data_IF_202396472009
#
_entry.id   IF_202396472009
#
_cell.length_a   1.000
_cell.length_b   1.000
_cell.length_c   1.000
_cell.angle_alpha   90.00
_cell.angle_beta   90.00
_cell.angle_gamma   90.00
#
_symmetry.space_group_name_H-M   'P 1'
#
loop_
_entity.id
_entity.type
_entity.pdbx_description
1 polymer ?
#
# COMPACT_ATOMS: atom_id res chain seq x y z
N UNK A 1 59.78 26.14 5.59
CA UNK A 1 58.86 25.55 6.87
C UNK A 1 57.51 25.85 6.47
N UNK A 2 56.95 27.34 6.42
CA UNK A 2 55.84 28.05 6.64
C UNK A 2 54.63 27.39 5.30
N UNK A 3 55.28 26.85 4.26
CA UNK A 3 54.35 26.86 3.15
C UNK A 3 54.35 24.90 3.00
N UNK A 4 54.88 24.54 3.74
CA UNK A 4 54.34 23.16 4.34
C UNK A 4 53.37 23.03 5.20
N UNK A 5 53.44 23.83 5.99
CA UNK A 5 52.44 24.31 7.07
C UNK A 5 50.95 24.15 6.38
N UNK A 6 50.89 25.72 5.29
CA UNK A 6 49.72 25.88 5.07
C UNK A 6 49.23 24.83 3.88
N UNK A 7 49.88 24.11 3.47
CA UNK A 7 49.40 23.25 2.37
C UNK A 7 48.22 21.91 2.96
N UNK A 8 49.08 21.42 4.56
CA UNK A 8 48.46 20.57 5.11
C UNK A 8 46.90 21.24 5.75
N UNK A 9 47.05 22.23 6.00
CA UNK A 9 45.84 22.73 6.95
C UNK A 9 44.81 23.27 5.84
N UNK A 10 44.99 23.37 4.69
CA UNK A 10 44.15 23.42 3.56
C UNK A 10 43.58 22.24 2.56
N UNK A 11 44.29 20.74 2.78
CA UNK A 11 44.02 19.94 2.66
C UNK A 11 43.25 19.00 3.27
N UNK A 12 43.32 19.50 5.02
CA UNK A 12 42.81 18.58 5.71
C UNK A 12 41.18 19.11 5.94
N UNK A 13 41.35 20.73 5.72
CA UNK A 13 39.96 21.22 6.23
C UNK A 13 38.97 20.98 5.00
N UNK A 14 38.94 20.83 3.24
CA UNK A 14 38.43 20.45 2.42
C UNK A 14 37.94 18.81 2.55
N UNK A 15 38.69 18.01 2.91
CA UNK A 15 38.68 16.59 3.12
C UNK A 15 37.63 16.08 4.04
N UNK A 16 37.42 16.80 5.18
CA UNK A 16 36.21 16.71 6.39
C UNK A 16 35.43 17.86 5.93
N UNK A 17 35.16 18.71 5.31
CA UNK A 17 33.81 19.22 4.90
C UNK A 17 33.16 18.36 3.96
N UNK A 18 33.75 17.65 2.91
CA UNK A 18 33.51 16.87 2.14
C UNK A 18 32.70 15.63 2.75
N UNK A 19 33.54 14.67 3.72
CA UNK A 19 32.58 13.87 4.14
C UNK A 19 31.88 14.50 5.16
N UNK A 20 31.94 15.16 5.88
CA UNK A 20 30.94 15.57 6.52
C UNK A 20 29.16 15.87 5.70
N UNK A 21 29.26 16.66 4.77
CA UNK A 21 28.55 16.84 3.98
C UNK A 21 27.77 15.55 3.14
N UNK A 22 29.00 14.80 2.97
CA UNK A 22 28.42 13.46 2.57
C UNK A 22 27.54 12.50 3.49
N UNK A 23 28.11 12.71 4.97
CA UNK A 23 27.42 11.95 5.70
C UNK A 23 25.76 12.53 6.01
N UNK A 24 25.75 13.73 6.01
CA UNK A 24 24.18 14.20 6.40
C UNK A 24 23.50 14.14 5.30
N UNK A 25 23.98 14.40 3.89
CA UNK A 25 23.18 14.05 2.75
C UNK A 25 22.85 12.54 3.18
N UNK A 26 23.49 11.52 3.38
CA UNK A 26 23.54 10.18 3.69
C UNK A 26 22.26 9.61 4.39
N UNK A 27 22.63 10.56 5.58
CA UNK A 27 21.04 10.24 6.96
C UNK A 27 19.86 10.74 6.38
N UNK A 28 19.32 11.91 5.88
CA UNK A 28 18.80 12.18 5.38
C UNK A 28 17.92 11.58 4.80
N UNK A 29 18.72 10.45 3.35
CA UNK A 29 18.02 10.10 2.48
C UNK A 29 17.39 8.71 2.98
N UNK A 30 18.61 8.20 4.67
CA UNK A 30 18.07 7.00 5.02
C UNK A 30 16.77 7.19 5.89
N UNK A 31 16.87 8.49 6.72
CA UNK A 31 15.49 8.99 7.50
C UNK A 31 14.54 8.82 6.81
N UNK A 32 14.43 9.06 5.63
CA UNK A 32 12.88 9.81 4.66
C UNK A 32 12.69 8.66 4.15
N UNK A 33 13.52 7.66 3.64
CA UNK A 33 13.41 5.95 3.24
C UNK A 33 12.38 5.37 4.64
N UNK A 34 13.44 4.99 5.45
CA UNK A 34 12.17 4.80 6.78
C UNK A 34 10.85 5.20 6.90
N UNK A 35 10.40 6.66 6.65
CA UNK A 35 9.07 7.40 7.01
C UNK A 35 7.89 6.71 6.13
N UNK A 36 8.61 6.63 5.08
CA UNK A 36 8.14 6.07 3.74
C UNK A 36 7.73 4.70 3.88
N UNK A 37 8.38 4.16 4.45
CA UNK A 37 8.29 2.58 4.83
C UNK A 37 7.52 2.38 6.00
N UNK A 38 7.66 3.27 6.72
CA UNK A 38 6.68 3.03 8.27
C UNK A 38 5.11 3.54 7.66
N UNK A 39 5.14 4.67 6.59
CA UNK A 39 4.32 5.02 6.41
C UNK A 39 3.09 4.11 5.53
N UNK A 40 3.77 3.30 4.57
CA UNK A 40 3.60 1.81 4.10
C UNK A 40 2.73 0.76 4.42
N UNK A 41 3.45 0.80 5.55
CA UNK A 41 2.85 -0.09 6.85
C UNK A 41 1.84 -0.15 7.43
N UNK A 42 1.74 0.96 8.49
CA UNK A 42 0.45 1.81 8.78
C UNK A 42 -0.71 1.34 7.85
N UNK A 43 -0.65 2.51 5.85
CA UNK A 43 -1.73 1.71 5.34
C UNK A 43 -1.96 0.74 4.92
N UNK A 44 -1.41 -0.22 4.79
CA UNK A 44 -0.85 -1.61 4.60
C UNK A 44 -1.93 -2.64 5.88
N UNK A 45 -1.80 -2.67 6.86
CA UNK A 45 -2.39 -3.38 7.74
C UNK A 45 -3.67 -2.56 8.19
N UNK A 46 -4.03 -1.68 8.11
CA UNK A 46 -5.17 -1.20 7.72
C UNK A 46 -5.84 -1.32 6.85
N UNK A 47 -5.68 -1.58 5.73
CA UNK A 47 -6.19 -2.00 4.48
C UNK A 47 -6.45 -3.12 4.34
N UNK A 48 -5.76 -3.84 4.97
CA UNK A 48 -5.84 -5.81 5.28
C UNK A 48 -6.56 -5.54 6.08
N UNK A 49 -7.09 -5.42 7.38
CA UNK A 49 -7.67 -5.51 8.23
C UNK A 49 -8.98 -4.77 7.70
N UNK A 50 -9.55 -3.70 7.03
CA UNK A 50 -10.75 -3.62 6.54
C UNK A 50 -10.98 -4.97 5.17
N UNK A 51 -10.08 -4.97 3.95
CA UNK A 51 -10.26 -6.18 3.24
C UNK A 51 -10.29 -7.85 3.96
N UNK A 52 -9.53 -7.86 5.31
CA UNK A 52 -10.38 -9.41 6.15
C UNK A 52 -12.01 -9.21 6.27
N UNK A 53 -12.27 -7.78 6.96
CA UNK A 53 -13.76 -7.45 7.62
C UNK A 53 -14.34 -7.64 6.58
N UNK A 54 -14.24 -7.24 5.35
CA UNK A 54 -15.54 -7.07 4.29
C UNK A 54 -15.21 -8.33 3.76
N UNK A 55 -14.15 -9.55 3.83
CA UNK A 55 -14.02 -10.55 3.09
C UNK A 55 -14.87 -11.89 4.07
N UNK A 56 -14.58 -11.67 5.07
CA UNK A 56 -15.31 -12.24 6.43
C UNK A 56 -16.90 -12.28 6.28
N UNK A 57 -17.73 -11.10 6.23
CA UNK A 57 -19.09 -10.65 6.33
C UNK A 57 -19.77 -11.10 4.59
N UNK A 58 -18.83 -11.21 3.74
CA UNK A 58 -18.42 -12.08 1.99
C UNK A 58 -19.00 -13.19 2.54
N UNK A 59 -17.75 -13.90 2.60
CA UNK A 59 -18.09 -15.44 3.14
C UNK A 59 -18.52 -15.96 3.98
N UNK A 60 -19.41 -15.20 5.24
CA UNK A 60 -19.94 -15.49 6.67
C UNK A 60 -21.55 -15.54 6.34
N UNK A 61 -22.04 -14.77 5.13
CA UNK A 61 -23.58 -14.65 4.42
C UNK A 61 -24.17 -13.35 5.31
N UNK A 62 -23.92 -12.31 6.03
CA UNK A 62 -24.38 -11.41 6.03
C UNK A 62 -25.31 -10.96 5.34
N UNK A 63 -26.74 -11.04 5.96
CA UNK A 63 -27.61 -10.59 5.04
C UNK A 63 -27.69 -9.06 4.50
N UNK A 64 -26.59 -8.06 4.42
CA UNK A 64 -26.25 -7.10 3.50
C UNK A 64 -25.82 -7.56 2.15
N UNK A 65 -24.73 -8.32 2.60
CA UNK A 65 -23.98 -8.66 1.72
C UNK A 65 -24.86 -9.75 0.89
N UNK A 66 -25.39 -10.53 1.21
CA UNK A 66 -26.59 -11.49 0.23
C UNK A 66 -27.63 -10.29 -0.69
N UNK A 67 -27.86 -9.64 0.52
CA UNK A 67 -28.61 -8.39 -0.51
C UNK A 67 -27.89 -8.29 -1.52
N UNK A 68 -27.01 -7.75 -1.32
CA UNK A 68 -25.93 -6.57 -2.55
C UNK A 68 -25.78 -7.53 -3.58
N UNK A 69 -25.70 -9.08 -3.43
CA UNK A 69 -24.95 -9.82 -4.90
C UNK A 69 -26.32 -10.37 -5.41
N UNK A 70 -27.54 -10.28 -4.28
CA UNK A 70 -29.16 -10.53 -5.22
C UNK A 70 -29.47 -9.04 -5.84
N UNK A 71 -29.03 -8.45 -5.98
CA UNK A 71 -29.16 -7.15 -6.36
C UNK A 71 -28.24 -7.13 -8.08
N UNK A 72 -27.16 -6.97 -7.93
CA UNK A 72 -26.23 -7.61 -8.85
C UNK A 72 -26.20 -8.69 -9.83
N UNK A 73 -27.16 -9.77 -9.60
CA UNK A 73 -28.23 -10.73 -10.30
C UNK A 73 -27.16 -11.90 -10.57
N UNK A 74 -26.17 -11.76 -10.14
CA UNK A 74 -25.11 -12.87 -11.34
C UNK A 74 -24.65 -14.12 -10.40
N UNK A 75 -25.92 -13.83 -8.94
CA UNK A 75 -25.69 -15.52 -8.04
C UNK A 75 -24.65 -14.97 -6.77
N UNK A 76 -25.33 -15.71 -5.74
CA UNK A 76 -24.25 -16.08 -4.68
C UNK A 76 -22.72 -16.33 -4.42
N UNK A 77 -22.65 -17.30 -5.82
CA UNK A 77 -21.16 -17.76 -5.62
C UNK A 77 -20.42 -16.80 -6.19
N UNK A 78 -20.53 -15.78 -6.90
CA UNK A 78 -19.86 -14.46 -7.07
C UNK A 78 -19.17 -13.79 -5.75
N UNK A 79 -20.46 -13.83 -4.79
CA UNK A 79 -19.48 -13.06 -3.23
C UNK A 79 -18.83 -14.18 -2.84
N UNK A 80 -18.65 -15.11 -2.78
CA UNK A 80 -17.62 -16.18 -2.36
C UNK A 80 -16.28 -16.14 -3.10
N UNK A 81 -16.76 -15.57 -4.36
CA UNK A 81 -15.48 -15.64 -5.01
C UNK A 81 -14.92 -14.51 -4.69
N UNK A 82 -15.47 -13.49 -4.71
CA UNK A 82 -14.83 -12.22 -4.72
C UNK A 82 -14.45 -11.97 -3.04
N UNK A 83 -14.94 -12.35 -2.27
CA UNK A 83 -14.65 -12.44 -0.29
C UNK A 83 -13.42 -13.31 -0.93
N UNK A 84 -13.60 -14.33 -0.93
CA UNK A 84 -11.88 -15.18 -1.32
C UNK A 84 -11.05 -14.52 -1.78
N UNK A 85 -10.82 -13.82 -2.80
CA UNK A 85 -9.95 -12.99 -3.31
C UNK A 85 -9.22 -11.68 -2.29
N UNK A 86 -10.85 -11.01 -1.72
CA UNK A 86 -9.91 -10.24 -0.68
C UNK A 86 -9.27 -10.57 0.67
N UNK A 87 -9.97 -11.85 1.20
CA UNK A 87 -8.79 -12.72 2.10
C UNK A 87 -7.81 -12.83 1.47
N UNK A 88 -7.85 -13.48 0.55
CA UNK A 88 -5.97 -13.77 -0.17
C UNK A 88 -5.35 -12.73 -0.45
N UNK A 89 -6.22 -11.56 -1.24
CA UNK A 89 -5.29 -10.23 -0.89
C UNK A 89 -4.64 -9.65 0.11
N UNK A 90 -5.41 -9.30 1.10
CA UNK A 90 -4.92 -9.01 2.09
C UNK A 90 -3.66 -9.93 3.29
N UNK A 91 -4.26 -11.39 3.02
CA UNK A 91 -3.00 -11.77 3.70
C UNK A 91 -1.53 -11.82 2.52
N UNK A 92 -1.83 -11.86 1.22
CA UNK A 92 -0.57 -11.86 0.60
C UNK A 92 -0.20 -10.32 0.85
N UNK A 93 -0.93 -9.16 1.01
CA UNK A 93 -0.47 -7.91 1.20
C UNK A 93 0.73 -7.62 2.71
N UNK A 94 -0.05 -8.64 3.51
CA UNK A 94 0.45 -8.24 4.97
C UNK A 94 2.05 -9.09 4.70
N UNK A 95 2.09 -9.99 3.31
CA UNK A 95 3.84 -10.22 3.20
C UNK A 95 4.46 -10.07 2.72
N UNK A 96 5.48 -9.40 3.13
CA UNK A 96 6.71 -8.71 2.66
C UNK A 96 7.18 -8.42 1.21
N UNK A 97 7.42 -9.57 1.17
CA UNK A 97 7.99 -10.34 -0.60
C UNK A 97 6.82 -10.26 -1.22
N UNK A 98 5.35 -10.53 -0.91
CA UNK A 98 4.59 -10.72 -1.71
C UNK A 98 3.11 -9.45 -1.95
N UNK A 99 3.85 -7.98 -1.00
CA UNK A 99 2.58 -7.21 -0.82
C UNK A 99 2.32 -6.38 -2.39
N UNK A 100 2.88 -6.62 -3.02
CA UNK A 100 2.86 -5.51 -4.34
C UNK A 100 1.80 -6.65 -5.03
N UNK A 101 1.99 -7.85 -5.10
CA UNK A 101 0.71 -8.55 -5.81
C UNK A 101 -0.39 -9.01 -5.22
N UNK A 102 -0.26 -8.81 -3.76
CA UNK A 102 -1.44 -8.69 -3.17
C UNK A 102 -2.04 -7.21 -3.45
N UNK A 103 -1.72 -6.18 -2.90
CA UNK A 103 -2.01 -4.88 -3.77
C UNK A 103 -2.81 -4.66 -5.33
N UNK A 104 -1.91 -5.28 -5.75
CA UNK A 104 -2.34 -5.11 -7.37
C UNK A 104 -3.89 -6.16 -7.28
N UNK A 105 -3.73 -7.36 -6.95
CA UNK A 105 -5.04 -8.24 -6.89
C UNK A 105 -6.37 -7.47 -6.12
N UNK A 106 -6.28 -6.66 -5.22
CA UNK A 106 -6.84 -5.91 -4.33
C UNK A 106 -7.34 -4.56 -5.09
N UNK A 107 -6.58 -4.26 -5.72
CA UNK A 107 -6.53 -2.95 -7.03
C UNK A 107 -7.97 -3.40 -7.98
N UNK A 108 -7.51 -4.25 -8.88
CA UNK A 108 -7.69 -5.73 -9.71
C UNK A 108 -9.82 -5.36 -9.01
N UNK A 109 -9.84 -6.22 -7.53
CA UNK A 109 -11.25 -6.21 -7.16
C UNK A 109 -11.88 -5.62 -6.53
N UNK A 110 -11.11 -4.13 -6.49
CA UNK A 110 -11.86 -2.67 -5.72
C UNK A 110 -12.26 -2.25 -7.34
N UNK A 111 -11.68 -1.95 -8.95
CA UNK A 111 -12.22 -1.85 -10.03
C UNK A 111 -13.29 -2.52 -10.27
N UNK A 112 -13.75 -3.80 -9.64
CA UNK A 112 -14.69 -4.68 -10.70
C UNK A 112 -15.89 -3.98 -9.33
N UNK A 113 -15.79 -3.48 -7.90
CA UNK A 113 -17.03 -3.10 -7.27
C UNK A 113 -17.33 -1.99 -7.28
N UNK A 114 -15.75 -0.93 -8.13
CA UNK A 114 -16.82 0.39 -8.30
C UNK A 114 -17.64 0.34 -9.41
N UNK A 115 -16.82 -0.52 -10.54
CA UNK A 115 -17.95 -0.89 -11.87
C UNK A 115 -19.19 -1.45 -11.07
N UNK A 116 -19.68 -2.27 -10.56
CA UNK A 116 -20.42 -2.95 -10.00
C UNK A 116 -21.32 -2.13 -9.34
N UNK A 117 -21.11 -1.23 -8.44
CA UNK A 117 -21.75 0.57 -7.63
C UNK A 117 -22.47 1.34 -8.83
N UNK A 118 -20.86 1.95 -10.00
CA UNK A 118 -21.58 2.65 -10.93
C UNK A 118 -22.92 2.05 -11.64
N UNK A 119 -22.65 0.70 -12.60
CA UNK A 119 -23.19 -0.09 -13.45
C UNK A 119 -24.68 -0.64 -13.10
N UNK A 120 -24.83 -1.36 -11.96
CA UNK A 120 -25.79 -1.90 -11.34
C UNK A 120 -26.27 -1.77 -10.30
N UNK A 121 -25.70 -1.31 -8.80
CA UNK A 121 -25.97 -1.40 -7.89
C UNK A 121 -26.73 0.26 -7.38
N UNK A 122 -25.76 0.73 -7.59
CA UNK A 122 -25.82 2.68 -7.19
C UNK A 122 -25.22 2.77 -5.82
N UNK A 123 -25.50 3.44 -5.07
CA UNK A 123 -25.13 4.11 -3.56
C UNK A 123 -23.86 4.53 -3.36
N UNK A 124 -23.62 4.52 -2.35
CA UNK A 124 -22.17 4.78 -1.85
C UNK A 124 -20.73 4.15 -2.18
N UNK A 125 -20.03 5.09 -3.28
CA UNK A 125 -18.51 4.89 -4.10
C UNK A 125 -17.29 4.41 -2.80
N UNK A 126 -17.33 5.38 -1.73
CA UNK A 126 -16.65 6.22 -0.78
C UNK A 126 -15.99 4.86 -1.06
N UNK A 127 -16.56 3.97 0.46
CA UNK A 127 -15.20 2.92 0.36
C UNK A 127 -14.68 2.28 -0.17
N UNK A 128 -15.23 2.06 -1.42
CA UNK A 128 -14.69 1.59 -2.78
C UNK A 128 -13.39 2.35 -2.92
N UNK A 129 -13.70 3.89 -3.48
CA UNK A 129 -12.69 4.16 -4.00
C UNK A 129 -11.67 4.41 -2.76
N UNK A 130 -11.75 4.45 -1.53
CA UNK A 130 -10.86 4.84 -0.69
C UNK A 130 -10.05 3.90 -0.37
N UNK A 131 -10.32 2.36 -0.50
CA UNK A 131 -9.68 1.38 -0.57
C UNK A 131 -9.04 1.06 -1.75
N UNK A 132 -9.75 1.75 -2.89
CA UNK A 132 -8.71 1.61 -4.31
C UNK A 132 -7.83 2.38 -4.80
N UNK A 133 -7.76 3.93 -3.76
CA UNK A 133 -6.48 4.85 -3.20
C UNK A 133 -5.51 3.96 -2.66
N UNK A 134 -6.30 3.43 -1.57
CA UNK A 134 -5.17 3.01 -0.38
C UNK A 134 -4.32 1.95 -1.03
N UNK A 135 -5.05 0.94 -1.78
CA UNK A 135 -4.02 -0.08 -2.19
C UNK A 135 -3.28 0.17 -3.81
N UNK A 136 -3.84 1.09 -4.27
CA UNK A 136 -3.14 1.65 -5.31
C UNK A 136 -1.64 2.21 -4.91
N UNK A 137 -1.81 3.37 -3.63
CA UNK A 137 -0.89 3.72 -3.18
C UNK A 137 0.38 2.62 -2.72
N UNK A 138 -0.30 1.58 -2.28
CA UNK A 138 0.70 0.28 -1.42
C UNK A 138 1.14 -0.45 -2.99
N UNK A 139 0.39 -0.54 -4.02
CA UNK A 139 1.10 -0.99 -5.05
C UNK A 139 2.34 -0.18 -5.73
N UNK A 140 2.16 1.03 -5.74
CA UNK A 140 3.12 1.78 -6.24
C UNK A 140 3.91 1.79 -5.31
N UNK A 141 3.95 1.86 -3.48
CA UNK A 141 5.07 2.08 -2.84
C UNK A 141 5.99 0.66 -2.92
N UNK A 142 5.50 -0.80 -3.02
CA UNK A 142 5.85 -1.83 -2.97
C UNK A 142 6.52 -2.75 -4.47
N UNK A 143 6.24 -1.60 -5.56
CA UNK A 143 6.55 -2.27 -6.77
C UNK A 143 7.98 -2.54 -7.26
N UNK A 144 8.76 -2.31 -6.52
CA UNK A 144 10.23 -2.74 -6.31
C UNK A 144 10.47 -3.89 -5.99
#
# INVERSE_FOLDING_TARGET
>A
MEDTYKAVENGSSGKGMGQVLTETTQSASGSTGEIINVGLWILQIGAAGMFLMVGFFKLSGDPRMVGLFDAIGVGQWFRYVTGSLEVLGAILLLTPRLSGLGALLLVGVMLGAVATHLFLVGGSLLGAIILLIGTGVIAWGRRK
#
